data_IF_389630866881
#
_entry.id   IF_389630866881
#
_cell.length_a   1.000
_cell.length_b   1.000
_cell.length_c   1.000
_cell.angle_alpha   90.00
_cell.angle_beta   90.00
_cell.angle_gamma   90.00
#
_symmetry.space_group_name_H-M   'P 1'
#
loop_
_entity.id
_entity.type
_entity.pdbx_description
1 polymer ?
#
# COMPACT_ATOMS: atom_id res chain seq x y z
N UNK A 1 26.34 -0.19 -3.19
CA UNK A 1 25.50 0.89 -2.47
C UNK A 1 24.94 -0.12 -1.00
N UNK A 2 24.82 -0.07 -0.12
CA UNK A 2 24.56 -0.20 1.47
C UNK A 2 23.23 -0.27 1.56
N UNK A 3 22.51 -1.74 1.34
CA UNK A 3 21.24 -1.93 1.49
C UNK A 3 20.76 -1.33 3.07
N UNK A 4 19.75 -0.78 2.46
CA UNK A 4 19.22 -0.35 4.03
C UNK A 4 18.28 -1.15 5.15
N UNK A 5 18.23 -2.02 4.16
CA UNK A 5 17.23 -3.45 4.26
C UNK A 5 18.36 -4.38 6.25
N UNK A 6 17.29 -4.64 7.09
CA UNK A 6 18.03 -5.43 8.02
C UNK A 6 18.22 -7.14 7.92
N UNK A 7 17.79 -7.66 6.94
CA UNK A 7 18.24 -8.70 6.16
C UNK A 7 18.57 -8.72 5.10
N UNK A 8 20.01 -9.06 4.43
CA UNK A 8 20.85 -8.69 3.37
C UNK A 8 20.54 -8.87 1.89
N UNK A 9 19.75 -8.01 0.85
CA UNK A 9 19.10 -9.20 0.05
C UNK A 9 19.52 -10.10 -0.38
N UNK A 10 18.72 -11.46 -0.90
CA UNK A 10 19.45 -12.27 -1.66
C UNK A 10 19.52 -11.97 -3.02
N UNK A 11 20.60 -12.89 -3.26
CA UNK A 11 20.69 -13.32 -5.18
C UNK A 11 19.63 -13.61 -5.23
N UNK A 12 18.43 -13.23 -6.33
CA UNK A 12 17.35 -13.98 -7.28
C UNK A 12 18.22 -14.90 -7.88
N UNK A 13 18.05 -16.06 -8.40
CA UNK A 13 18.76 -16.58 -8.86
C UNK A 13 17.49 -17.95 -9.84
N UNK A 14 18.20 -18.41 -10.38
CA UNK A 14 17.44 -19.76 -11.38
C UNK A 14 16.25 -18.68 -12.30
N UNK A 15 15.52 -20.12 -12.70
CA UNK A 15 14.36 -19.57 -14.08
C UNK A 15 13.35 -18.63 -13.54
N UNK A 16 12.96 -18.74 -12.34
CA UNK A 16 11.80 -18.15 -11.35
C UNK A 16 12.78 -17.13 -11.18
N UNK A 17 13.63 -16.67 -11.15
CA UNK A 17 14.27 -15.93 -10.25
C UNK A 17 14.03 -14.56 -11.61
N UNK A 18 14.80 -15.14 -12.64
CA UNK A 18 15.04 -14.25 -13.62
C UNK A 18 13.69 -13.81 -14.23
N UNK A 19 12.66 -14.61 -14.48
CA UNK A 19 11.12 -13.98 -14.83
C UNK A 19 10.67 -13.05 -13.74
N UNK A 20 11.11 -13.10 -12.20
CA UNK A 20 10.39 -12.35 -11.42
C UNK A 20 10.93 -11.12 -11.36
N UNK A 21 12.77 -10.95 -12.24
CA UNK A 21 13.64 -10.04 -12.03
C UNK A 21 12.93 -8.93 -13.61
N UNK A 22 12.51 -10.04 -14.34
CA UNK A 22 11.88 -9.13 -15.47
C UNK A 22 10.81 -8.29 -15.48
N UNK A 23 9.70 -9.10 -14.66
CA UNK A 23 8.59 -8.98 -14.69
C UNK A 23 8.76 -7.02 -13.92
N UNK A 24 9.38 -7.19 -12.63
CA UNK A 24 9.79 -6.28 -12.00
C UNK A 24 10.30 -5.17 -12.41
N UNK A 25 10.83 -5.04 -13.31
CA UNK A 25 11.72 -4.24 -14.09
C UNK A 25 11.05 -3.64 -15.32
N UNK A 26 10.11 -4.70 -15.86
CA UNK A 26 8.93 -4.27 -16.62
C UNK A 26 7.79 -3.29 -15.84
N UNK A 27 7.21 -3.83 -14.91
CA UNK A 27 5.87 -3.38 -13.91
C UNK A 27 6.61 -2.23 -12.94
N UNK A 28 7.62 -1.72 -12.41
CA UNK A 28 8.32 -0.90 -11.65
C UNK A 28 9.79 -0.16 -12.08
N UNK A 29 9.97 -0.56 -13.24
CA UNK A 29 11.35 0.12 -13.76
C UNK A 29 12.75 -0.47 -13.34
N UNK A 30 12.75 -1.19 -12.36
CA UNK A 30 13.60 -1.62 -11.59
C UNK A 30 13.22 -3.08 -10.58
N UNK A 31 14.09 -3.25 -9.99
CA UNK A 31 14.18 -5.02 -9.09
C UNK A 31 14.35 -4.46 -7.86
N UNK A 32 13.55 -4.17 -6.97
CA UNK A 32 13.35 -3.43 -5.31
C UNK A 32 14.41 -4.56 -4.64
N UNK A 33 14.95 -4.20 -3.30
CA UNK A 33 15.83 -4.86 -2.57
C UNK A 33 14.67 -5.76 -1.90
N UNK A 34 13.22 -5.31 -1.91
CA UNK A 34 12.32 -6.25 -1.62
C UNK A 34 11.91 -7.40 -1.94
N UNK A 35 12.54 -7.25 -2.98
CA UNK A 35 12.38 -9.00 -3.80
C UNK A 35 13.54 -9.75 -3.38
N UNK A 36 14.68 -9.25 -2.95
CA UNK A 36 15.87 -10.25 -2.46
C UNK A 36 15.82 -10.15 -0.71
N UNK A 37 15.28 -9.40 -0.55
CA UNK A 37 15.01 -9.78 1.12
C UNK A 37 13.87 -11.03 1.51
N UNK A 38 12.44 -11.01 0.58
CA UNK A 38 11.43 -12.43 0.49
C UNK A 38 12.43 -13.47 -0.19
N UNK A 39 13.17 -13.33 -0.76
CA UNK A 39 13.73 -14.55 -1.64
C UNK A 39 14.58 -15.14 -0.72
N UNK A 40 15.08 -15.10 0.38
CA UNK A 40 15.24 -15.97 1.26
C UNK A 40 14.24 -16.59 2.21
N UNK A 41 12.76 -16.80 1.78
CA UNK A 41 11.96 -17.72 2.17
C UNK A 41 10.62 -18.04 0.86
N UNK A 42 10.81 -18.47 -0.11
CA UNK A 42 9.97 -18.78 -1.20
C UNK A 42 8.19 -18.85 -0.93
N UNK A 43 8.61 -19.84 0.25
CA UNK A 43 7.01 -19.90 0.68
C UNK A 43 6.27 -19.09 1.23
N UNK A 44 7.05 -17.65 1.71
CA UNK A 44 6.37 -16.59 2.44
C UNK A 44 6.30 -15.82 1.45
N UNK A 45 7.03 -15.34 0.48
CA UNK A 45 7.05 -14.58 -0.73
C UNK A 45 6.01 -15.16 -1.72
N UNK A 46 5.60 -16.29 -2.24
CA UNK A 46 4.19 -16.65 -2.43
C UNK A 46 3.13 -16.45 -1.74
N UNK A 47 3.25 -16.59 -0.62
CA UNK A 47 1.85 -16.33 -0.14
C UNK A 47 1.65 -14.83 -0.42
N UNK A 48 2.84 -14.13 0.21
CA UNK A 48 2.95 -12.66 0.45
C UNK A 48 2.18 -11.78 -1.56
N UNK A 49 2.78 -12.38 -2.26
CA UNK A 49 2.52 -12.18 -4.22
C UNK A 49 0.93 -12.86 -4.37
N UNK A 50 0.45 -13.85 -3.29
CA UNK A 50 -0.69 -14.57 -4.18
C UNK A 50 -1.65 -13.46 -3.27
N UNK A 51 -1.76 -13.25 -2.16
CA UNK A 51 -2.16 -12.71 -1.51
C UNK A 51 -2.90 -11.02 -1.91
N UNK A 52 -1.69 -10.11 -2.39
CA UNK A 52 -1.86 -8.87 -3.11
C UNK A 52 -2.79 -9.25 -4.57
N UNK A 53 -1.97 -10.51 -5.16
CA UNK A 53 -2.42 -10.81 -6.88
C UNK A 53 -4.52 -11.09 -6.80
N UNK A 54 -4.73 -12.37 -5.61
CA UNK A 54 -5.83 -12.50 -5.69
C UNK A 54 -6.75 -10.81 -4.64
N UNK A 55 -6.43 -10.12 -3.92
CA UNK A 55 -6.87 -9.37 -3.36
C UNK A 55 -7.18 -8.09 -4.39
N UNK A 56 -6.30 -7.95 -5.43
CA UNK A 56 -6.14 -7.07 -7.04
C UNK A 56 -7.78 -7.23 -7.50
N UNK A 57 -8.07 -8.58 -7.30
CA UNK A 57 -9.39 -9.02 -8.09
C UNK A 57 -10.59 -8.87 -7.32
N UNK A 58 -11.03 -8.49 -6.67
CA UNK A 58 -12.34 -7.80 -5.58
C UNK A 58 -12.54 -6.48 -6.08
N UNK A 59 -13.98 -6.45 -6.69
CA UNK A 59 -14.60 -5.04 -6.94
C UNK A 59 -15.86 -4.95 -6.34
N UNK A 60 -15.83 -5.40 -5.29
CA UNK A 60 -16.73 -4.97 -4.82
C UNK A 60 -16.73 -3.59 -3.89
N UNK A 61 -15.87 -3.15 -3.54
CA UNK A 61 -15.49 -1.82 -3.21
C UNK A 61 -14.40 -0.91 -4.35
N UNK A 62 -14.86 0.96 -4.34
CA UNK A 62 -14.74 1.49 -5.16
C UNK A 62 -13.07 1.69 -5.11
N UNK A 63 -12.08 1.32 -6.31
CA UNK A 63 -10.74 1.16 -6.57
C UNK A 63 -9.76 2.48 -5.66
N UNK A 64 -10.79 3.30 -6.35
CA UNK A 64 -10.09 4.64 -5.38
C UNK A 64 -10.11 4.79 -3.83
N UNK A 65 -11.39 4.52 -3.04
CA UNK A 65 -11.57 4.17 -1.86
C UNK A 65 -10.51 2.96 -1.28
N UNK A 66 -9.95 2.46 -2.13
CA UNK A 66 -9.60 1.45 -1.67
C UNK A 66 -7.21 1.82 -1.52
N UNK A 67 -7.26 2.75 -2.51
CA UNK A 67 -6.46 3.11 -3.09
C UNK A 67 -6.00 4.36 -2.10
N UNK A 68 -6.99 4.97 -1.83
CA UNK A 68 -6.26 6.12 -0.21
C UNK A 68 -6.64 5.68 0.56
N UNK A 69 -7.17 4.22 1.03
CA UNK A 69 -7.00 3.60 2.11
C UNK A 69 -5.96 3.03 2.59
N UNK A 70 -5.07 2.49 1.29
CA UNK A 70 -3.73 1.88 0.74
C UNK A 70 -2.58 2.83 1.83
N UNK A 71 -2.52 3.84 1.04
CA UNK A 71 -1.92 5.47 0.67
C UNK A 71 -1.71 5.73 2.26
N UNK A 72 -3.11 5.64 2.94
CA UNK A 72 -3.22 6.48 4.14
C UNK A 72 -2.62 5.20 5.38
N UNK A 73 -2.89 4.09 5.37
CA UNK A 73 -2.17 3.08 5.70
C UNK A 73 -0.62 3.08 6.21
N UNK A 74 -0.07 2.95 4.65
CA UNK A 74 1.19 3.39 4.53
C UNK A 74 2.13 4.33 5.23
N UNK A 75 1.19 5.81 5.00
CA UNK A 75 1.64 6.62 5.58
C UNK A 75 1.71 6.92 6.75
N UNK A 76 0.74 6.48 7.64
CA UNK A 76 0.23 6.22 9.39
C UNK A 76 2.06 5.35 9.91
N UNK A 77 2.01 4.25 9.12
CA UNK A 77 3.01 3.28 9.60
C UNK A 77 4.22 3.57 9.52
N UNK A 78 4.71 4.49 8.38
CA UNK A 78 5.79 4.95 7.83
C UNK A 78 6.34 3.44 6.86
N UNK A 79 5.87 3.51 6.45
CA UNK A 79 6.26 2.52 5.25
C UNK A 79 6.09 2.93 4.28
N UNK A 80 7.51 3.74 3.65
CA UNK A 80 7.89 4.43 2.59
C UNK A 80 8.25 3.55 1.43
N UNK A 81 7.99 2.47 1.09
CA UNK A 81 8.21 1.33 0.29
C UNK A 81 7.19 1.65 -0.26
N UNK A 82 5.58 1.06 1.11
CA UNK A 82 4.60 1.08 0.25
C UNK A 82 3.72 2.14 -0.12
N UNK A 83 4.20 3.42 0.36
CA UNK A 83 3.75 4.56 0.54
C UNK A 83 3.97 4.71 -1.13
N UNK A 84 5.36 4.50 -1.39
CA UNK A 84 5.89 4.56 -2.81
C UNK A 84 5.05 3.89 -3.72
N UNK A 85 5.03 2.78 -3.76
CA UNK A 85 4.49 2.18 -4.49
C UNK A 85 2.92 1.94 -4.98
N UNK A 86 2.24 2.53 -3.82
CA UNK A 86 0.68 2.85 -3.79
C UNK A 86 0.83 3.66 -4.64
N UNK A 87 1.31 4.99 -4.60
CA UNK A 87 1.38 6.25 -5.37
C UNK A 87 1.85 5.99 -6.50
N UNK A 88 2.50 5.17 -7.02
CA UNK A 88 2.87 4.60 -8.09
C UNK A 88 1.21 4.08 -9.03
N UNK A 89 0.98 3.02 -8.39
CA UNK A 89 -0.02 1.84 -8.68
C UNK A 89 -1.34 3.02 -8.82
N UNK A 90 -1.51 3.64 -8.04
CA UNK A 90 -2.67 4.75 -8.21
C UNK A 90 -2.51 5.53 -9.20
N UNK A 91 -1.44 6.35 -9.70
CA UNK A 91 -1.18 6.72 -10.46
C UNK A 91 -1.71 6.29 -12.08
N UNK A 92 -0.96 5.03 -12.09
CA UNK A 92 -1.16 3.69 -12.92
C UNK A 92 -2.65 3.44 -13.29
N UNK A 93 -3.66 3.25 -12.60
CA UNK A 93 -4.92 3.27 -12.47
C UNK A 93 -5.48 4.48 -12.87
N UNK A 94 -4.80 5.42 -12.69
CA UNK A 94 -5.53 6.58 -12.68
C UNK A 94 -6.21 7.57 -11.79
N UNK A 95 -6.14 7.22 -10.61
CA UNK A 95 -6.48 7.88 -9.67
C UNK A 95 -5.68 9.69 -9.81
N UNK A 96 -6.90 10.52 -9.20
CA UNK A 96 -6.73 11.95 -9.32
C UNK A 96 -5.20 12.15 -8.56
N UNK A 97 -3.79 12.61 -9.26
CA UNK A 97 -3.17 13.26 -8.67
C UNK A 97 -2.73 13.76 -7.66
N UNK A 98 -3.95 15.24 -7.98
CA UNK A 98 -3.34 16.26 -6.92
C UNK A 98 -4.22 15.67 -5.48
N UNK A 99 -5.05 14.48 -5.56
CA UNK A 99 -5.70 14.18 -4.26
C UNK A 99 -4.97 12.80 -3.96
N UNK A 100 -4.38 12.05 -4.62
CA UNK A 100 -3.28 11.10 -4.54
C UNK A 100 -1.91 11.78 -3.60
N UNK A 101 -1.54 12.71 -3.96
CA UNK A 101 -0.26 13.56 -3.38
C UNK A 101 -0.95 14.03 -2.16
N UNK A 102 -2.18 14.24 -2.05
CA UNK A 102 -2.22 15.28 -0.46
C UNK A 102 -2.86 13.89 0.62
N UNK A 103 -2.68 13.15 0.09
CA UNK A 103 -2.96 11.15 1.12
C UNK A 103 -2.26 11.51 2.26
N UNK A 104 -0.68 11.82 2.39
CA UNK A 104 -0.05 11.86 3.72
C UNK A 104 -0.46 12.88 4.62
N UNK A 105 -1.14 14.10 4.19
CA UNK A 105 -1.36 15.45 5.09
C UNK A 105 -3.05 14.95 4.75
N UNK A 106 -3.97 14.01 4.82
CA UNK A 106 -5.55 14.41 3.76
C UNK A 106 -6.46 14.87 5.15
N UNK A 107 -6.12 14.93 6.33
CA UNK A 107 -6.87 15.98 7.47
C UNK A 107 -7.18 17.47 7.16
N UNK A 108 -5.55 17.67 6.99
CA UNK A 108 -5.46 18.80 6.22
C UNK A 108 -6.20 19.81 5.04
N UNK A 109 -6.38 18.56 4.18
CA UNK A 109 -6.62 19.10 2.95
C UNK A 109 -8.26 19.14 2.83
N UNK A 110 -8.27 20.05 2.13
CA UNK A 110 -9.78 20.30 1.54
C UNK A 110 -10.27 19.15 0.12
N UNK A 111 -9.26 18.80 -0.80
CA UNK A 111 -9.41 18.13 -1.60
C UNK A 111 -10.40 16.66 -1.44
N UNK A 112 -10.48 16.07 -0.51
CA UNK A 112 -11.41 14.67 0.09
C UNK A 112 -13.03 15.00 -0.13
N UNK A 113 -13.80 14.01 -0.88
CA UNK A 113 -14.98 13.93 -0.23
C UNK A 113 -15.30 13.72 1.23
N UNK A 114 -16.57 13.36 2.21
CA UNK A 114 -16.77 13.37 3.07
C UNK A 114 -16.51 12.09 3.32
N UNK A 115 -16.87 10.94 1.99
CA UNK A 115 -17.07 9.54 2.31
C UNK A 115 -15.68 9.27 2.26
N UNK A 116 -14.28 9.60 1.05
CA UNK A 116 -12.65 9.58 1.04
C UNK A 116 -12.30 9.69 2.83
N UNK A 117 -12.71 11.06 3.05
CA UNK A 117 -12.29 11.18 4.59
C UNK A 117 -12.43 9.94 5.92
N UNK A 118 -13.81 9.63 5.96
CA UNK A 118 -14.50 8.19 6.50
C UNK A 118 -13.58 7.25 6.03
N UNK A 119 -13.32 7.19 5.04
CA UNK A 119 -12.38 5.83 4.62
C UNK A 119 -10.76 6.16 5.33
N UNK A 120 -10.21 7.22 5.16
CA UNK A 120 -8.75 7.09 5.34
C UNK A 120 -8.77 6.80 6.86
N UNK A 121 -9.87 8.05 7.76
CA UNK A 121 -9.89 8.04 8.82
C UNK A 121 -10.27 6.21 9.50
N UNK A 122 -11.35 5.34 8.87
CA UNK A 122 -11.44 4.03 9.19
C UNK A 122 -10.03 3.29 9.28
N UNK A 123 -9.59 3.57 8.01
CA UNK A 123 -8.30 2.93 7.87
C UNK A 123 -7.13 2.86 8.93
N UNK A 124 -6.76 4.20 9.11
CA UNK A 124 -6.12 4.38 10.40
C UNK A 124 -6.14 4.01 11.62
N UNK A 125 -7.82 4.22 11.93
CA UNK A 125 -8.21 3.30 13.37
C UNK A 125 -7.87 2.36 13.56
N UNK A 126 -8.02 1.37 12.43
CA UNK A 126 -7.57 0.24 12.20
C UNK A 126 -6.24 -0.47 12.62
N UNK A 127 -5.16 0.76 12.27
CA UNK A 127 -4.00 0.45 12.30
C UNK A 127 -3.56 0.81 13.76
N UNK A 128 -4.42 1.14 14.44
CA UNK A 128 -3.79 1.77 15.72
C UNK A 128 -3.96 0.00 16.80
N UNK A 129 -2.98 0.69 17.57
CA UNK A 129 -3.12 -0.78 18.65
C UNK A 129 -3.47 0.07 20.38
N UNK A 130 -4.30 -0.42 21.12
CA UNK A 130 -5.55 -0.86 20.66
C UNK A 130 -6.44 -0.47 19.31
N UNK A 131 -6.84 -1.16 19.03
CA UNK A 131 -7.81 -0.48 17.22
C UNK A 131 -8.69 0.55 17.92
N UNK A 132 -8.79 1.91 16.98
CA UNK A 132 -9.40 2.55 17.49
C UNK A 132 -11.11 2.88 16.44
N UNK A 133 -11.19 1.44 15.67
CA UNK A 133 -12.54 1.66 15.31
C UNK A 133 -13.46 1.75 16.16
N UNK A 134 -14.36 2.49 15.79
CA UNK A 134 -15.86 2.64 16.51
C UNK A 134 -17.16 2.06 16.03
N UNK A 135 -18.34 1.55 16.59
CA UNK A 135 -19.37 1.33 16.19
C UNK A 135 -20.19 2.24 15.19
N UNK A 136 -20.09 3.75 15.24
CA UNK A 136 -20.10 4.45 14.50
C UNK A 136 -19.72 4.96 13.04
N UNK A 137 -18.61 5.04 13.08
CA UNK A 137 -17.40 4.54 11.70
C UNK A 137 -17.96 3.29 11.21
N UNK A 138 -18.05 2.39 11.71
CA UNK A 138 -18.32 1.33 10.86
C UNK A 138 -19.92 1.22 10.32
N UNK A 139 -20.72 1.89 10.99
CA UNK A 139 -22.20 2.05 10.57
C UNK A 139 -21.97 3.19 9.52
N UNK A 140 -21.45 4.11 9.92
CA UNK A 140 -21.26 5.43 8.66
C UNK A 140 -20.87 4.65 6.80
N UNK A 141 -19.84 3.80 7.12
CA UNK A 141 -19.86 3.05 6.45
C UNK A 141 -20.23 2.07 5.86
N UNK A 142 -20.42 1.34 6.14
CA UNK A 142 -21.79 0.17 6.14
C UNK A 142 -22.58 1.05 5.45
N UNK A 143 -23.60 2.51 5.70
CA UNK A 143 -24.72 2.61 5.32
C UNK A 143 -24.20 3.30 4.09
N UNK A 144 -22.53 4.11 3.60
CA UNK A 144 -22.36 4.75 2.37
C UNK A 144 -22.14 3.25 1.21
N UNK A 145 -21.72 2.23 1.59
CA UNK A 145 -20.80 1.54 0.85
C UNK A 145 -21.57 -0.06 0.80
N UNK A 146 -22.33 -0.47 1.51
CA UNK A 146 -22.92 -1.70 1.51
C UNK A 146 -22.43 -2.84 2.27
N UNK A 147 -22.50 -3.69 2.77
CA UNK A 147 -21.65 -5.27 3.24
C UNK A 147 -20.71 -5.32 2.39
N UNK A 148 -20.85 -5.86 1.46
CA UNK A 148 -19.48 -6.24 0.60
C UNK A 148 -18.55 -5.61 0.53
N UNK A 149 -18.91 -4.29 0.01
CA UNK A 149 -17.94 -3.32 0.12
C UNK A 149 -17.11 -3.03 1.18
N UNK A 150 -17.96 -2.73 2.53
CA UNK A 150 -16.92 -2.74 3.36
C UNK A 150 -16.07 -3.86 3.76
N UNK A 151 -16.74 -4.92 4.17
CA UNK A 151 -15.65 -6.69 3.94
C UNK A 151 -14.27 -6.42 3.46
N UNK A 152 -14.71 -5.95 1.77
CA UNK A 152 -13.33 -5.88 0.65
C UNK A 152 -12.95 -5.52 1.50
N UNK A 153 -12.99 -3.80 1.72
CA UNK A 153 -11.99 -2.55 2.27
C UNK A 153 -11.45 -2.83 3.70
N UNK A 154 -12.15 -3.22 4.75
CA UNK A 154 -11.58 -3.91 5.55
C UNK A 154 -10.36 -5.06 5.67
N UNK A 155 -10.77 -6.28 4.53
CA UNK A 155 -10.09 -7.03 4.46
C UNK A 155 -8.61 -6.29 3.54
N UNK A 156 -8.55 -5.32 3.13
CA UNK A 156 -7.38 -4.52 1.83
C UNK A 156 -7.08 -4.09 3.18
N UNK A 157 -7.34 -3.15 4.15
CA UNK A 157 -6.69 -2.20 5.14
C UNK A 157 -5.88 -3.15 5.86
N UNK A 158 -6.53 -4.78 6.04
CA UNK A 158 -6.15 -5.53 7.11
C UNK A 158 -4.36 -6.13 6.43
N UNK A 159 -4.76 -6.59 5.33
CA UNK A 159 -3.38 -6.85 4.56
C UNK A 159 -2.23 -6.17 4.15
N UNK A 160 -2.80 -4.62 4.65
CA UNK A 160 -1.97 -3.48 4.07
C UNK A 160 -1.20 -3.71 5.31
N UNK A 161 -2.26 -3.18 6.74
CA UNK A 161 -1.37 -2.87 7.83
C UNK A 161 -0.14 -4.15 8.12
N UNK A 162 -0.57 -5.44 7.94
CA UNK A 162 0.42 -6.66 8.17
C UNK A 162 1.55 -6.16 7.02
N UNK A 163 1.51 -5.85 5.52
CA UNK A 163 2.53 -5.84 5.08
C UNK A 163 3.09 -4.73 5.19
N UNK A 164 2.50 -3.21 5.47
CA UNK A 164 3.41 -2.14 6.06
C UNK A 164 4.30 -2.58 7.33
N UNK A 165 3.72 -3.11 8.45
CA UNK A 165 4.67 -3.37 9.66
C UNK A 165 5.86 -4.35 9.49
N UNK A 166 5.47 -5.27 8.32
CA UNK A 166 6.62 -6.73 8.30
C UNK A 166 7.77 -5.57 7.17
N UNK A 167 7.83 -4.38 6.14
CA UNK A 167 8.50 -4.10 5.41
C UNK A 167 9.48 -2.94 6.44
N UNK A 168 8.57 -2.59 7.60
CA UNK A 168 9.64 -1.39 8.42
C UNK A 168 10.14 -2.20 9.24
N UNK A 169 9.28 -3.01 10.01
CA UNK A 169 10.01 -4.09 10.34
C UNK A 169 11.41 -5.30 9.59
N UNK A 170 11.59 -4.80 8.64
CA UNK A 170 12.64 -5.37 7.49
C UNK A 170 13.66 -4.46 6.96
N UNK A 171 13.03 -3.21 7.54
CA UNK A 171 13.89 -1.84 7.35
C UNK A 171 14.11 -1.74 5.20
N UNK A 172 12.87 -2.24 4.55
CA UNK A 172 12.38 -2.22 3.50
C UNK A 172 11.99 -0.58 3.15
N UNK A 173 12.65 0.07 2.03
CA UNK A 173 12.47 1.14 1.75
C UNK A 173 12.06 1.59 0.43
N UNK A 174 11.79 2.88 -0.02
CA UNK A 174 11.32 3.16 -0.99
C UNK A 174 12.12 3.11 -2.36
N UNK A 175 12.06 2.41 -3.37
CA UNK A 175 12.94 2.18 -4.49
C UNK A 175 12.37 3.48 -5.66
N UNK A 176 11.73 4.62 -5.03
CA UNK A 176 11.53 5.57 -6.06
C UNK A 176 10.70 5.35 -7.12
N UNK A 177 10.09 4.77 -7.14
CA UNK A 177 9.19 3.99 -7.89
C UNK A 177 8.28 5.25 -8.91
N UNK A 178 7.46 6.44 -7.84
CA UNK A 178 6.92 7.47 -8.43
C UNK A 178 7.89 8.69 -9.00
N UNK A 179 8.91 8.76 -8.47
CA UNK A 179 10.16 9.69 -8.66
C UNK A 179 10.68 9.79 -10.16
N UNK A 180 10.38 8.12 -10.30
CA UNK A 180 11.37 7.13 -11.74
C UNK A 180 10.43 7.38 -12.79
N UNK A 181 9.38 8.25 -12.77
CA UNK A 181 7.98 7.94 -13.45
C UNK A 181 8.01 9.67 -13.51
N UNK A 182 8.48 10.20 -12.80
CA UNK A 182 8.70 11.86 -13.18
C UNK A 182 7.11 12.40 -12.20
N UNK A 183 6.19 11.53 -11.63
CA UNK A 183 5.87 12.28 -10.29
C UNK A 183 5.96 13.58 -9.70
N UNK A 184 5.66 13.88 -9.33
CA UNK A 184 5.66 14.92 -7.90
C UNK A 184 5.72 14.43 -7.12
N UNK A 185 6.47 15.17 -6.05
CA UNK A 185 6.63 14.47 -4.51
C UNK A 185 4.96 14.17 -3.74
N UNK A 186 4.74 13.42 -2.69
CA UNK A 186 4.09 13.30 -2.22
C UNK A 186 4.06 14.77 -0.95
N UNK A 187 2.80 15.03 -0.48
CA UNK A 187 3.20 16.23 0.73
C UNK A 187 3.66 15.43 2.15
N UNK A 188 4.37 16.44 2.75
CA UNK A 188 5.09 16.05 4.30
C UNK A 188 3.55 15.75 4.91
N UNK A 189 4.41 14.63 5.68
CA UNK A 189 2.90 14.33 6.66
C UNK A 189 3.45 15.16 7.49
N UNK A 190 2.44 16.44 8.62
CA UNK A 190 2.62 16.78 9.62
C UNK A 190 3.50 16.23 10.96
#
# INVERSE_FOLDING_TARGET
MNSTTRIPPAEVTGVYGAVLKAVSRKMLGSVPDALGVMWHNKPVMRFSFGLGQRSARWHACDEDLKSYAHMAVASLIGCSFCLDLGYFQAHNAGLDEAKAREVPRWRESSVFTPLERQVMEYAEAMCQTPLAVTDEMSAALLAELGAPALLELTTRIGVMNMTARGNVALGIRSAEFAASCGLPPLAARP
#
